data_IF_044410252945
#
_entry.id   IF_044410252945
#
_cell.length_a   1.000
_cell.length_b   1.000
_cell.length_c   1.000
_cell.angle_alpha   90.00
_cell.angle_beta   90.00
_cell.angle_gamma   90.00
#
_symmetry.space_group_name_H-M   'P 1'
#
loop_
_entity.id
_entity.type
_entity.pdbx_description
1 polymer ?
#
# COMPACT_ATOMS: atom_id res chain seq x y z
N UNK A 1 -12.16 -3.07 -4.30
CA UNK A 1 -10.85 -2.70 -4.86
C UNK A 1 -9.84 -3.46 -4.30
N UNK A 2 -8.41 -3.53 -5.07
CA UNK A 2 -7.39 -4.26 -4.86
C UNK A 2 -6.48 -3.61 -3.82
N UNK A 3 -6.19 -4.10 -3.07
CA UNK A 3 -4.49 -3.58 -2.36
C UNK A 3 -3.25 -4.64 -2.75
N UNK A 4 -2.30 -4.16 -3.03
CA UNK A 4 -1.17 -4.47 -3.50
C UNK A 4 0.13 -4.24 -3.34
N UNK A 5 1.19 -4.64 -2.87
CA UNK A 5 2.29 -4.33 -2.78
C UNK A 5 3.35 -4.24 -4.01
N UNK A 6 3.95 -3.31 -4.51
CA UNK A 6 4.87 -3.30 -5.84
C UNK A 6 6.31 -2.29 -5.68
N UNK A 7 7.48 -2.58 -6.25
CA UNK A 7 8.52 -1.96 -6.07
C UNK A 7 8.56 -1.53 -7.48
N UNK A 8 7.34 -0.65 -8.05
CA UNK A 8 7.73 0.06 -9.53
C UNK A 8 8.43 1.41 -9.35
N UNK A 9 8.69 2.33 -8.39
CA UNK A 9 8.49 3.72 -8.16
C UNK A 9 9.98 3.20 -7.25
N UNK A 10 10.84 2.57 -6.94
CA UNK A 10 12.30 2.21 -6.87
C UNK A 10 12.50 2.02 -5.21
N UNK A 11 11.07 1.26 -4.47
CA UNK A 11 10.96 1.32 -3.16
C UNK A 11 9.71 0.37 -3.18
N UNK A 12 9.28 -0.96 -1.79
CA UNK A 12 8.12 -1.09 -2.01
C UNK A 12 7.40 -0.47 -1.41
N UNK A 13 6.18 -0.45 -2.24
CA UNK A 13 5.03 0.37 -1.18
C UNK A 13 3.43 -0.09 -1.90
N UNK A 14 2.61 0.39 -0.56
CA UNK A 14 1.24 -0.23 -1.24
C UNK A 14 0.12 0.97 -2.17
N UNK A 15 -0.28 -0.55 -3.33
CA UNK A 15 -1.00 0.44 -3.76
C UNK A 15 -2.47 0.20 -3.72
N UNK A 16 -3.46 0.76 -4.46
CA UNK A 16 -4.46 0.26 -4.76
C UNK A 16 -4.94 0.73 -6.10
N UNK A 17 -6.45 -0.22 -6.38
CA UNK A 17 -6.69 -0.38 -8.06
C UNK A 17 -8.11 -1.12 -8.26
N UNK A 18 -8.90 -0.47 -8.77
CA UNK A 18 -9.86 -1.40 -9.28
C UNK A 18 -9.81 -2.90 -9.58
N UNK A 19 -11.00 -3.53 -9.49
CA UNK A 19 -10.51 -4.99 -9.88
C UNK A 19 -10.45 -5.06 -11.59
N UNK A 20 -10.55 -4.28 -12.50
CA UNK A 20 -10.69 -4.22 -14.40
C UNK A 20 -8.84 -3.52 -14.09
N UNK A 21 -8.06 -3.09 -13.26
CA UNK A 21 -7.07 -2.83 -13.37
C UNK A 21 -6.67 -1.26 -13.24
N UNK A 22 -8.11 -0.41 -13.54
CA UNK A 22 -8.06 1.10 -12.97
C UNK A 22 -7.66 1.88 -12.16
N UNK A 23 -7.34 3.26 -12.48
CA UNK A 23 -7.30 3.86 -10.72
C UNK A 23 -6.16 3.59 -9.94
N UNK A 24 -5.14 3.12 -10.57
CA UNK A 24 -4.01 2.60 -9.83
C UNK A 24 -3.59 4.04 -9.00
N UNK A 25 -3.14 3.48 -7.62
CA UNK A 25 -2.85 5.05 -6.93
C UNK A 25 -2.08 4.50 -5.85
N UNK A 26 -0.76 5.06 -5.59
CA UNK A 26 0.27 4.81 -4.22
C UNK A 26 -0.57 5.29 -2.88
N UNK A 27 -0.44 4.69 -2.30
CA UNK A 27 -1.28 5.49 -0.70
C UNK A 27 0.13 5.30 0.50
N UNK A 28 0.89 5.29 0.00
CA UNK A 28 1.62 5.22 1.38
C UNK A 28 2.90 5.96 1.23
N UNK A 29 3.58 6.21 -0.07
CA UNK A 29 4.21 7.41 -0.74
C UNK A 29 5.35 7.35 0.49
N UNK A 30 6.40 6.91 0.95
CA UNK A 30 7.51 7.11 1.66
C UNK A 30 8.38 6.25 1.13
N UNK A 31 9.85 6.57 1.65
CA UNK A 31 11.03 5.99 1.36
C UNK A 31 11.11 4.65 1.78
N UNK A 32 10.36 4.32 2.62
CA UNK A 32 10.25 3.06 3.83
C UNK A 32 10.00 1.88 2.64
N UNK A 33 9.93 0.78 3.16
CA UNK A 33 9.35 -0.48 2.77
C UNK A 33 7.91 -1.15 3.40
N UNK A 34 7.38 -0.75 2.38
CA UNK A 34 5.58 -1.26 3.35
C UNK A 34 4.99 -2.88 2.42
N UNK A 35 4.59 -3.60 3.03
CA UNK A 35 4.33 -5.04 2.68
C UNK A 35 3.20 -5.45 3.45
N UNK A 36 3.01 -6.30 2.52
CA UNK A 36 1.38 -7.10 2.97
C UNK A 36 0.26 -6.70 3.37
N UNK A 37 -0.24 -6.10 2.17
CA UNK A 37 -1.74 -4.96 2.28
C UNK A 37 -2.48 -6.02 2.68
N UNK A 38 -3.70 -5.47 3.46
CA UNK A 38 -5.06 -5.90 3.93
C UNK A 38 -6.01 -4.96 4.63
N UNK A 39 -7.16 -5.23 3.17
CA UNK A 39 -8.41 -4.40 3.81
C UNK A 39 -8.93 -4.38 4.80
N UNK A 40 -9.73 -3.86 5.73
CA UNK A 40 -10.56 -3.87 6.55
C UNK A 40 -12.01 -4.39 5.99
N UNK A 41 -12.50 -5.51 6.62
CA UNK A 41 -14.02 -5.94 5.88
C UNK A 41 -15.18 -4.57 5.55
N UNK A 42 -14.86 -3.67 5.96
CA UNK A 42 -15.51 -2.04 5.68
C UNK A 42 -15.12 -1.51 4.60
N UNK A 43 -13.94 -1.98 4.00
CA UNK A 43 -13.20 -1.55 2.96
C UNK A 43 -12.97 0.23 3.43
N UNK A 44 -12.60 0.77 4.76
CA UNK A 44 -12.48 2.46 5.29
C UNK A 44 -10.99 2.32 5.14
N UNK A 45 -10.34 0.91 5.45
CA UNK A 45 -8.43 1.41 5.63
C UNK A 45 -7.99 -0.04 5.49
N UNK A 46 -6.64 0.49 4.82
CA UNK A 46 -5.48 -0.73 5.16
C UNK A 46 -4.46 -1.11 6.33
N UNK A 47 -4.86 -2.18 6.54
CA UNK A 47 -3.06 -2.26 7.49
C UNK A 47 -2.34 -3.04 6.51
N UNK A 48 -0.84 -3.18 7.08
CA UNK A 48 0.07 -3.41 5.83
C UNK A 48 1.55 -2.95 7.22
N UNK A 49 2.29 -4.23 6.96
CA UNK A 49 3.77 -3.97 7.63
C UNK A 49 4.54 -2.78 6.82
N UNK A 50 5.13 -1.84 8.03
CA UNK A 50 5.97 -1.25 7.45
C UNK A 50 7.64 -1.19 8.35
N UNK A 51 8.56 -1.15 7.89
CA UNK A 51 9.72 -0.73 8.51
C UNK A 51 10.48 0.27 8.84
N UNK A 52 9.17 1.59 8.39
CA UNK A 52 9.19 2.68 9.38
C UNK A 52 9.80 3.08 10.62
N UNK A 53 10.85 3.81 10.93
CA UNK A 53 10.94 4.07 12.39
C UNK A 53 10.07 5.23 12.79
N UNK A 54 9.37 5.23 13.86
CA UNK A 54 8.35 5.81 14.45
C UNK A 54 9.60 6.85 14.73
N UNK A 55 9.24 8.32 14.11
CA UNK A 55 9.87 9.32 15.51
C UNK A 55 9.33 9.64 16.42
N UNK A 56 9.85 9.29 17.37
CA UNK A 56 10.03 10.16 18.53
C UNK A 56 9.88 11.45 18.76
#
# INVERSE_FOLDING_TARGET
MIAFSSDRDGNREIYVMNPDGTAQADVTNHPAHDNEPAWSPDSTGIAFESNRVARH
#
